data_IF_352388056304
#
_entry.id   IF_352388056304
#
_cell.length_a   1.000
_cell.length_b   1.000
_cell.length_c   1.000
_cell.angle_alpha   90.00
_cell.angle_beta   90.00
_cell.angle_gamma   90.00
#
_symmetry.space_group_name_H-M   'P 1'
#
loop_
_entity.id
_entity.type
_entity.pdbx_description
1 polymer ?
#
# COMPACT_ATOMS: atom_id res chain seq x y z
N UNK A 1 8.50 17.24 -5.84
CA UNK A 1 7.45 16.42 -4.98
C UNK A 1 6.41 17.06 -5.44
N UNK A 2 5.29 16.54 -5.49
CA UNK A 2 4.26 17.11 -6.45
C UNK A 2 3.01 17.05 -5.17
N UNK A 3 2.26 18.74 -4.78
CA UNK A 3 1.38 18.97 -4.11
C UNK A 3 0.01 18.05 -4.67
N UNK A 4 -0.87 18.28 -3.40
CA UNK A 4 -2.42 18.15 -4.09
C UNK A 4 -2.89 19.49 -4.54
N UNK A 5 -2.38 20.70 -4.72
CA UNK A 5 -2.86 21.88 -4.99
C UNK A 5 -2.47 21.41 -6.32
N UNK A 6 -1.56 21.63 -6.75
CA UNK A 6 -0.92 21.33 -7.75
C UNK A 6 -1.59 20.31 -8.95
N UNK A 7 -1.73 19.04 -8.34
CA UNK A 7 -2.64 18.07 -8.79
C UNK A 7 -4.05 18.67 -8.99
N UNK A 8 -4.81 19.17 -7.80
CA UNK A 8 -6.32 20.00 -7.90
C UNK A 8 -6.11 20.61 -9.25
N UNK A 9 -4.87 21.84 -10.21
CA UNK A 9 -4.70 22.30 -10.94
C UNK A 9 -4.88 22.01 -11.89
N UNK A 10 -4.08 20.58 -11.98
CA UNK A 10 -3.95 20.06 -13.28
C UNK A 10 -5.52 19.47 -13.85
N UNK A 11 -5.61 18.60 -12.72
CA UNK A 11 -7.35 18.12 -13.10
C UNK A 11 -8.60 19.07 -13.53
N UNK A 12 -8.49 20.58 -12.60
CA UNK A 12 -9.61 21.58 -13.67
C UNK A 12 -8.94 21.90 -14.82
N UNK A 13 -7.82 21.92 -15.22
CA UNK A 13 -7.00 22.49 -16.23
C UNK A 13 -7.75 21.43 -17.25
N UNK A 14 -7.84 19.80 -17.39
CA UNK A 14 -8.30 18.79 -17.90
C UNK A 14 -9.65 18.99 -17.98
N UNK A 15 -10.40 19.03 -17.23
CA UNK A 15 -11.66 19.22 -16.74
C UNK A 15 -12.69 20.36 -17.30
N UNK A 16 -11.97 21.62 -17.34
CA UNK A 16 -12.35 23.01 -17.29
C UNK A 16 -13.87 23.23 -16.17
N UNK A 17 -13.77 22.28 -15.03
CA UNK A 17 -14.57 22.15 -14.23
C UNK A 17 -14.11 23.28 -13.14
N UNK A 18 -13.49 24.53 -12.87
CA UNK A 18 -13.42 24.67 -11.58
C UNK A 18 -14.70 24.75 -10.14
N UNK A 19 -16.00 24.54 -10.41
CA UNK A 19 -17.45 24.21 -10.03
C UNK A 19 -17.59 23.39 -9.42
N UNK A 20 -16.41 22.50 -9.49
CA UNK A 20 -16.69 21.23 -8.32
C UNK A 20 -15.57 20.42 -7.72
N UNK A 21 -15.20 21.10 -6.55
CA UNK A 21 -13.77 21.38 -6.33
C UNK A 21 -13.89 19.48 -5.76
N UNK A 22 -15.20 19.32 -4.76
CA UNK A 22 -15.31 18.41 -3.41
C UNK A 22 -15.56 17.20 -4.44
N UNK A 23 -15.82 16.81 -5.78
CA UNK A 23 -15.95 15.85 -6.72
C UNK A 23 -13.90 15.57 -6.90
N UNK A 24 -13.42 16.56 -7.28
CA UNK A 24 -12.15 16.89 -7.43
C UNK A 24 -11.14 16.38 -6.83
N UNK A 25 -11.36 16.87 -5.93
CA UNK A 25 -10.50 16.08 -4.72
C UNK A 25 -10.62 14.83 -4.47
N UNK A 26 -12.19 14.58 -4.63
CA UNK A 26 -12.24 12.95 -4.15
C UNK A 26 -11.86 12.33 -5.23
N UNK A 27 -11.82 12.57 -6.25
CA UNK A 27 -11.16 11.84 -7.84
C UNK A 27 -9.89 11.70 -7.55
N UNK A 28 -8.99 12.94 -7.23
CA UNK A 28 -7.55 12.29 -6.98
C UNK A 28 -7.27 11.99 -5.79
N UNK A 29 -7.92 11.39 -4.62
CA UNK A 29 -7.47 10.70 -4.06
C UNK A 29 -8.09 9.28 -4.45
N UNK A 30 -9.28 8.99 -5.55
CA UNK A 30 -9.71 7.85 -5.61
C UNK A 30 -8.50 7.30 -7.10
N UNK A 31 -7.92 8.46 -7.92
CA UNK A 31 -6.60 7.86 -9.26
C UNK A 31 -5.94 7.33 -8.27
N UNK A 32 -5.59 8.23 -7.43
CA UNK A 32 -3.68 7.69 -6.78
C UNK A 32 -4.12 6.88 -6.23
N UNK A 33 -4.83 6.73 -5.22
CA UNK A 33 -4.92 4.88 -4.77
C UNK A 33 -4.94 3.84 -5.84
N UNK A 34 -6.06 3.89 -6.79
CA UNK A 34 -6.44 2.90 -7.65
C UNK A 34 -4.78 2.39 -8.40
N UNK A 35 -4.11 3.81 -8.81
CA UNK A 35 -2.68 3.90 -9.57
C UNK A 35 -1.72 3.05 -8.73
N UNK A 36 -1.75 3.33 -7.30
CA UNK A 36 -0.65 2.22 -6.64
C UNK A 36 -1.53 0.92 -6.57
N UNK A 37 -2.70 0.89 -6.24
CA UNK A 37 -3.46 -0.80 -6.11
C UNK A 37 -3.10 -1.45 -7.93
N UNK A 38 -2.76 -0.68 -8.81
CA UNK A 38 -2.56 -1.36 -10.41
C UNK A 38 -1.75 -2.86 -10.05
N UNK A 39 -0.78 -2.59 -9.20
CA UNK A 39 -0.03 -3.69 -8.89
C UNK A 39 0.96 -3.84 -7.45
N UNK A 40 1.87 -4.18 -7.22
CA UNK A 40 3.04 -4.20 -5.83
C UNK A 40 4.31 -3.95 -6.30
N UNK A 41 4.23 -2.20 -6.70
CA UNK A 41 5.24 -1.79 -7.08
C UNK A 41 6.60 -1.85 -5.91
N UNK A 42 7.97 -2.19 -6.02
CA UNK A 42 8.70 -2.25 -4.64
C UNK A 42 8.87 -1.19 -4.08
N UNK A 43 8.42 0.36 -4.69
CA UNK A 43 8.55 1.80 -3.95
C UNK A 43 7.26 1.65 -3.04
N UNK A 44 6.61 0.76 -2.68
CA UNK A 44 5.35 1.08 -1.84
C UNK A 44 6.35 0.33 -0.89
N UNK A 45 6.83 -0.98 -1.28
CA UNK A 45 7.49 -1.76 -0.02
C UNK A 45 8.09 -0.71 0.94
N UNK A 46 8.24 -1.06 2.39
CA UNK A 46 8.69 -0.14 3.36
C UNK A 46 8.60 -1.76 4.33
N UNK A 47 9.48 -1.26 5.61
CA UNK A 47 10.07 -1.78 6.46
C UNK A 47 9.85 -1.19 7.38
N UNK A 48 9.35 -1.77 8.75
CA UNK A 48 8.85 -1.38 10.13
C UNK A 48 9.94 -2.26 11.05
N UNK A 49 10.55 -2.01 11.89
CA UNK A 49 11.25 -2.80 13.24
C UNK A 49 10.12 -2.50 14.05
N UNK A 50 9.89 -4.02 14.64
CA UNK A 50 9.12 -3.80 15.98
C UNK A 50 9.73 -4.83 17.33
N UNK A 51 9.81 -4.00 18.56
CA UNK A 51 10.21 -4.82 19.53
C UNK A 51 9.54 -6.28 19.93
N UNK A 52 10.16 -7.74 19.94
CA UNK A 52 9.32 -8.94 20.10
C UNK A 52 9.69 -9.07 21.39
N UNK A 53 8.92 -8.90 22.08
CA UNK A 53 8.64 -9.49 23.88
C UNK A 53 8.96 -10.91 23.67
N UNK A 54 9.87 -11.27 24.49
CA UNK A 54 10.17 -12.46 24.97
C UNK A 54 9.00 -13.24 25.52
N UNK A 55 8.55 -13.96 25.20
CA UNK A 55 6.81 -14.94 25.66
C UNK A 55 6.99 -16.06 24.78
N UNK A 56 6.32 -17.20 25.82
CA UNK A 56 5.89 -18.77 25.30
C UNK A 56 4.41 -18.72 24.74
N UNK A 57 3.87 -17.24 24.70
CA UNK A 57 2.71 -17.05 24.44
C UNK A 57 2.82 -16.23 23.11
N UNK A 58 1.82 -16.58 22.14
CA UNK A 58 1.53 -15.82 20.73
C UNK A 58 1.14 -14.35 21.29
N UNK A 59 1.91 -13.54 20.44
CA UNK A 59 2.12 -12.49 20.39
C UNK A 59 0.78 -11.33 19.13
N UNK A 60 -0.22 -10.45 19.80
CA UNK A 60 -0.66 -10.08 18.92
C UNK A 60 -0.65 -8.70 18.61
N UNK A 61 0.05 -8.30 17.08
CA UNK A 61 -0.04 -7.08 16.23
C UNK A 61 -1.41 -6.48 15.57
N UNK A 62 -1.33 -5.63 16.66
CA UNK A 62 -2.75 -4.74 15.58
C UNK A 62 -2.19 -3.50 15.07
N UNK A 63 -2.33 -3.95 13.47
CA UNK A 63 -1.59 -2.75 12.54
C UNK A 63 -1.71 -1.13 12.88
N UNK A 64 -3.00 -0.87 13.15
CA UNK A 64 -3.41 0.35 13.05
C UNK A 64 -2.95 1.45 14.19
N UNK A 65 -2.69 0.95 15.60
CA UNK A 65 -2.39 0.82 16.99
C UNK A 65 -0.76 0.60 17.42
N UNK A 66 -0.33 -0.04 16.49
CA UNK A 66 1.37 -0.48 16.87
C UNK A 66 2.50 0.78 16.35
N UNK A 67 2.11 1.15 15.15
CA UNK A 67 2.86 1.97 14.66
C UNK A 67 2.56 2.62 13.80
N UNK A 68 3.07 4.43 13.37
CA UNK A 68 1.93 5.15 12.65
C UNK A 68 2.34 4.86 11.21
N UNK A 69 3.37 3.94 10.71
CA UNK A 69 3.97 3.32 9.10
C UNK A 69 2.81 2.38 9.14
N UNK A 70 2.36 1.85 10.09
CA UNK A 70 0.95 0.59 9.66
C UNK A 70 0.08 1.35 9.07
N UNK A 71 -0.12 2.31 10.09
CA UNK A 71 -1.68 3.28 9.40
C UNK A 71 -2.19 3.01 8.41
N UNK A 72 -1.22 3.36 7.29
CA UNK A 72 -1.28 3.15 5.98
C UNK A 72 -1.26 1.70 5.34
N UNK A 73 -1.24 0.59 5.85
CA UNK A 73 -0.75 -0.89 5.76
C UNK A 73 -1.86 -1.08 4.14
N UNK A 74 -1.43 -1.65 3.03
CA UNK A 74 -1.82 -2.22 2.25
C UNK A 74 -1.97 -3.46 2.05
N UNK A 75 -1.02 -4.36 2.27
CA UNK A 75 -0.64 -5.69 2.58
C UNK A 75 0.55 -5.81 3.15
N UNK A 76 0.37 -7.22 4.29
CA UNK A 76 1.98 -7.81 4.32
C UNK A 76 2.67 -8.50 3.45
N UNK A 77 3.42 -8.17 3.64
CA UNK A 77 4.56 -9.39 2.35
C UNK A 77 4.91 -10.43 3.18
N UNK A 78 5.93 -9.83 4.15
CA UNK A 78 6.55 -11.17 5.40
C UNK A 78 6.66 -10.56 6.65
N UNK A 79 7.27 -11.43 7.48
CA UNK A 79 7.46 -11.17 8.65
C UNK A 79 8.84 -11.86 8.80
N UNK A 80 9.62 -11.16 9.49
CA UNK A 80 11.51 -11.16 9.52
C UNK A 80 12.29 -11.00 10.88
N UNK A 81 12.29 -11.96 11.51
CA UNK A 81 12.91 -11.68 12.60
C UNK A 81 14.64 -11.37 12.61
N UNK A 82 14.90 -10.37 13.31
CA UNK A 82 16.52 -9.66 13.42
C UNK A 82 16.80 -9.99 14.70
N UNK A 83 18.44 -10.41 14.79
CA UNK A 83 18.93 -9.81 16.28
C UNK A 83 19.05 -8.50 16.20
N UNK A 84 18.58 -8.58 18.16
CA UNK A 84 18.61 -6.98 18.53
C UNK A 84 19.87 -6.33 18.77
N UNK A 85 21.18 -6.92 18.53
CA UNK A 85 22.53 -6.65 18.52
C UNK A 85 23.04 -6.43 17.34
N UNK A 86 22.37 -7.50 15.87
CA UNK A 86 24.02 -7.28 14.76
C UNK A 86 22.86 -6.53 13.97
N UNK A 87 21.33 -6.48 14.00
CA UNK A 87 20.61 -6.50 13.19
C UNK A 87 20.43 -7.49 11.92
N UNK A 88 21.19 -8.51 12.41
CA UNK A 88 21.27 -9.67 11.18
C UNK A 88 20.30 -10.56 11.02
N UNK A 89 19.67 -10.94 10.06
CA UNK A 89 17.92 -11.61 9.56
C UNK A 89 18.42 -12.95 10.44
N UNK A 90 17.51 -13.50 11.40
CA UNK A 90 17.86 -14.71 12.36
C UNK A 90 16.39 -15.83 11.51
N UNK A 91 15.46 -15.59 11.12
CA UNK A 91 14.60 -15.95 10.58
C UNK A 91 13.17 -15.58 9.67
N UNK A 92 13.05 -16.52 8.81
CA UNK A 92 11.70 -15.59 8.00
C UNK A 92 10.32 -16.80 8.53
N UNK A 93 9.30 -15.83 8.78
CA UNK A 93 8.21 -16.46 9.59
C UNK A 93 7.39 -17.21 8.65
N UNK A 94 6.83 -18.16 8.73
CA UNK A 94 5.92 -18.82 7.61
C UNK A 94 4.44 -18.43 8.11
N UNK A 95 3.53 -17.01 6.44
CA UNK A 95 2.15 -17.55 6.89
C UNK A 95 2.13 -18.59 6.96
N UNK A 96 0.70 -18.76 7.86
CA UNK A 96 -0.15 -20.18 7.73
C UNK A 96 -1.86 -19.34 8.03
N UNK A 97 -2.56 -19.76 7.78
CA UNK A 97 -4.25 -19.73 7.45
C UNK A 97 -4.36 -20.06 8.70
N UNK A 98 -5.45 -19.44 9.59
CA UNK A 98 -5.98 -19.38 10.80
C UNK A 98 -6.61 -20.99 10.95
N UNK A 99 -6.92 -21.73 9.76
CA UNK A 99 -7.48 -22.79 10.31
C UNK A 99 -6.11 -24.12 10.63
N UNK A 100 -4.88 -23.46 9.84
CA UNK A 100 -3.79 -24.40 10.05
C UNK A 100 -3.04 -24.60 11.08
N UNK A 101 -3.25 -23.35 11.98
CA UNK A 101 -2.61 -23.20 13.11
C UNK A 101 -2.96 -24.25 14.32
N UNK A 102 -4.32 -25.13 14.26
CA UNK A 102 -4.64 -26.32 14.74
C UNK A 102 -4.31 -27.61 14.11
N UNK A 103 -2.86 -27.66 14.20
CA UNK A 103 -2.37 -29.08 13.83
C UNK A 103 -3.44 -30.47 14.38
N UNK A 104 -3.29 -31.34 13.76
CA UNK A 104 -4.44 -32.13 14.27
C UNK A 104 -3.22 -32.84 15.58
N UNK A 105 -2.08 -32.89 15.77
CA UNK A 105 -1.78 -32.82 16.90
C UNK A 105 -1.42 -32.08 17.90
N UNK A 106 -2.08 -30.65 18.10
CA UNK A 106 -1.73 -29.92 19.04
C UNK A 106 -0.17 -29.57 19.06
N UNK A 107 0.63 -29.26 18.42
CA UNK A 107 1.74 -29.08 18.52
C UNK A 107 2.18 -27.56 18.06
N UNK A 108 2.34 -26.61 18.70
CA UNK A 108 3.09 -25.29 18.15
C UNK A 108 4.10 -25.37 17.46
N UNK A 109 3.70 -25.31 16.31
CA UNK A 109 5.05 -24.80 15.56
C UNK A 109 5.47 -23.28 15.94
N UNK A 110 6.86 -23.59 15.73
CA UNK A 110 7.47 -21.79 16.10
C UNK A 110 7.73 -21.00 14.70
N UNK A 111 8.05 -20.24 14.52
CA UNK A 111 8.23 -19.34 13.57
C UNK A 111 7.14 -19.26 12.37
N UNK A 112 5.85 -19.18 12.84
CA UNK A 112 4.77 -18.53 11.92
C UNK A 112 4.14 -17.72 12.35
N UNK A 113 3.29 -16.78 11.59
CA UNK A 113 2.51 -16.12 11.64
C UNK A 113 0.89 -16.38 11.13
N UNK A 114 0.13 -16.13 11.50
CA UNK A 114 -1.52 -15.63 10.57
C UNK A 114 -2.21 -14.38 10.65
N UNK A 115 -2.83 -13.82 9.43
CA UNK A 115 -3.55 -12.84 9.28
C UNK A 115 -5.19 -12.70 10.18
N UNK A 116 -5.53 -11.55 11.26
CA UNK A 116 -7.04 -12.35 11.49
C UNK A 116 -7.46 -10.67 11.16
N UNK A 117 -8.01 -10.17 10.10
CA UNK A 117 -8.35 -8.93 9.90
C UNK A 117 -7.01 -7.86 9.71
N UNK A 118 -6.73 -6.49 10.94
CA UNK A 118 -6.05 -5.79 10.38
C UNK A 118 -5.05 -6.38 11.86
N UNK A 119 -5.13 -7.85 12.01
CA UNK A 119 -4.03 -7.86 13.14
C UNK A 119 -3.02 -9.03 12.51
N UNK A 120 -1.90 -8.94 12.87
CA UNK A 120 -1.03 -10.39 12.85
C UNK A 120 -0.51 -11.11 14.27
N UNK A 121 -0.39 -12.34 14.65
CA UNK A 121 -0.62 -13.07 15.25
C UNK A 121 0.57 -13.98 15.03
N UNK A 122 1.49 -13.99 15.89
CA UNK A 122 2.93 -14.61 15.45
C UNK A 122 3.05 -15.36 16.93
N UNK A 123 3.40 -16.07 16.42
CA UNK A 123 3.94 -17.88 17.51
C UNK A 123 5.28 -17.30 17.65
N UNK A 124 5.50 -17.84 19.08
CA UNK A 124 6.38 -16.76 19.79
C UNK A 124 7.71 -18.11 18.90
N UNK A 125 9.01 -16.94 18.34
CA UNK A 125 10.19 -17.57 18.30
C UNK A 125 11.29 -17.86 19.91
N UNK A 126 11.84 -18.94 20.18
CA UNK A 126 12.64 -19.15 21.15
C UNK A 126 13.62 -18.14 21.42
N UNK A 127 13.68 -16.94 20.79
CA UNK A 127 14.81 -15.84 20.34
C UNK A 127 13.95 -14.87 21.05
N UNK A 128 14.85 -13.83 21.60
CA UNK A 128 15.27 -12.26 21.70
C UNK A 128 15.71 -11.38 20.79
N UNK A 129 14.36 -10.81 20.19
CA UNK A 129 15.12 -10.14 19.12
C UNK A 129 13.91 -8.85 18.55
N UNK A 130 13.92 -8.12 17.64
CA UNK A 130 12.88 -7.09 16.65
C UNK A 130 12.19 -8.50 15.55
N UNK A 131 11.34 -8.02 15.04
CA UNK A 131 10.53 -8.69 14.15
C UNK A 131 10.06 -7.56 13.24
N UNK A 132 10.95 -7.41 12.14
CA UNK A 132 10.77 -6.57 10.62
C UNK A 132 9.23 -6.89 9.91
N UNK A 133 8.63 -5.79 9.84
CA UNK A 133 7.83 -6.41 9.06
C UNK A 133 7.56 -5.36 7.85
N UNK A 134 7.66 -6.54 6.41
CA UNK A 134 7.87 -6.20 5.02
C UNK A 134 6.56 -6.10 4.28
N UNK A 135 6.22 -4.54 4.21
CA UNK A 135 4.87 -4.28 3.89
C UNK A 135 4.58 -3.30 2.71
N UNK A 136 3.23 -3.44 2.65
CA UNK A 136 2.88 -2.38 0.96
C UNK A 136 2.23 -1.20 1.80
N UNK A 137 2.57 -0.07 1.22
CA UNK A 137 1.81 1.15 1.87
C UNK A 137 1.10 1.58 1.41
N UNK A 138 -0.35 1.77 1.26
CA UNK A 138 -0.85 3.01 0.22
C UNK A 138 -0.01 4.58 0.53
N UNK A 139 -0.45 5.34 -0.68
CA UNK A 139 0.10 6.54 -0.54
C UNK A 139 -0.81 7.39 0.46
N UNK A 140 0.26 8.27 0.87
CA UNK A 140 -0.71 9.66 1.46
C UNK A 140 -1.85 10.62 0.42
N UNK A 141 -2.79 10.16 1.03
CA UNK A 141 -3.86 11.25 0.04
C UNK A 141 -4.77 12.21 0.45
N UNK A 142 -3.92 12.36 2.06
CA UNK A 142 -4.52 13.63 2.86
C UNK A 142 -3.94 15.33 1.74
N UNK A 143 -4.98 15.98 2.12
CA UNK A 143 -4.27 17.10 1.37
C UNK A 143 -3.30 18.14 1.47
N UNK A 144 -3.05 17.91 2.69
CA UNK A 144 -2.07 18.68 3.20
C UNK A 144 -0.93 17.78 3.47
N UNK A 145 -0.27 16.57 3.49
CA UNK A 145 0.46 15.49 3.88
C UNK A 145 0.37 14.59 2.29
N UNK A 146 -0.30 15.01 1.25
CA UNK A 146 -0.35 14.48 0.11
C UNK A 146 1.41 14.08 -0.33
N UNK A 147 1.00 12.75 -0.87
CA UNK A 147 2.71 12.01 -1.03
C UNK A 147 2.03 10.58 -2.27
N UNK A 148 2.63 10.82 -3.00
CA UNK A 148 2.90 9.67 -4.31
C UNK A 148 3.92 10.06 -5.47
N UNK A 149 4.70 9.08 -5.24
CA UNK A 149 5.77 8.70 -6.19
C UNK A 149 5.53 8.47 -7.87
N UNK A 150 3.81 8.33 -7.63
CA UNK A 150 3.26 8.15 -9.12
C UNK A 150 3.30 9.50 -9.42
N UNK A 151 2.75 10.13 -8.80
CA UNK A 151 2.33 12.01 -9.19
C UNK A 151 3.36 12.30 -9.56
N UNK A 152 4.68 12.28 -8.09
CA UNK A 152 5.73 13.02 -8.60
C UNK A 152 6.50 12.71 -10.20
N UNK A 153 5.76 11.59 -10.56
CA UNK A 153 6.74 11.15 -11.84
C UNK A 153 5.62 11.12 -13.01
N UNK A 154 4.51 10.60 -12.75
CA UNK A 154 3.79 11.29 -14.24
C UNK A 154 2.03 11.36 -13.64
N UNK A 155 2.41 12.96 -13.04
CA UNK A 155 1.39 14.11 -12.40
C UNK A 155 0.60 14.25 -13.44
N UNK A 156 0.65 14.20 -15.07
CA UNK A 156 0.02 14.34 -15.85
C UNK A 156 -1.33 13.56 -15.78
N UNK A 157 -0.71 12.41 -16.53
CA UNK A 157 -1.62 11.04 -16.61
C UNK A 157 -2.17 10.38 -15.40
N UNK A 158 -1.81 10.94 -14.00
CA UNK A 158 -2.93 10.67 -13.22
C UNK A 158 -3.53 11.85 -13.21
N UNK A 159 -3.48 12.86 -13.52
CA UNK A 159 -4.70 13.97 -13.44
C UNK A 159 -5.45 13.71 -14.85
N UNK A 160 -4.97 12.81 -16.02
CA UNK A 160 -6.08 12.58 -17.01
C UNK A 160 -6.99 11.33 -16.44
N UNK A 161 -6.37 10.61 -15.69
CA UNK A 161 -7.34 9.34 -14.72
C UNK A 161 -8.02 10.12 -13.85
N UNK A 162 -8.39 11.26 -13.10
CA UNK A 162 -8.63 11.76 -12.05
C UNK A 162 -9.57 12.36 -12.52
N UNK A 163 -9.32 13.22 -13.84
CA UNK A 163 -10.33 13.58 -14.81
C UNK A 163 -11.54 12.71 -15.34
N UNK A 164 -11.17 11.89 -15.76
CA UNK A 164 -12.01 10.62 -16.00
C UNK A 164 -13.36 10.32 -15.20
N UNK A 165 -12.55 10.36 -13.54
CA UNK A 165 -13.52 10.02 -12.65
C UNK A 165 -14.41 11.02 -12.30
N UNK A 166 -14.07 12.22 -12.84
CA UNK A 166 -15.35 13.75 -12.26
C UNK A 166 -16.06 13.66 -13.62
N UNK A 167 -15.52 13.36 -14.50
CA UNK A 167 -16.60 13.21 -15.64
C UNK A 167 -17.48 11.79 -15.43
N UNK A 168 -17.35 11.26 -15.27
CA UNK A 168 -17.98 9.84 -14.43
C UNK A 168 -19.10 10.11 -13.69
N UNK A 169 -18.31 11.28 -12.32
CA UNK A 169 -19.35 11.62 -11.25
C UNK A 169 -20.28 12.56 -11.84
N UNK A 170 -19.79 13.45 -12.96
CA UNK A 170 -20.91 14.51 -13.22
C UNK A 170 -21.74 13.90 -14.30
N UNK A 171 -22.16 12.76 -14.81
CA UNK A 171 -22.85 12.93 -15.78
C UNK A 171 -22.61 12.34 -17.15
N UNK A 172 -20.83 12.96 -17.45
CA UNK A 172 -20.55 13.34 -19.08
C UNK A 172 -19.78 11.69 -19.10
N UNK A 173 -20.81 10.93 -18.81
CA UNK A 173 -20.21 8.95 -19.68
C UNK A 173 -19.28 8.71 -20.92
N UNK A 174 -19.91 9.62 -21.45
CA UNK A 174 -19.22 9.72 -23.03
C UNK A 174 -17.81 9.69 -22.74
N UNK A 175 -17.84 11.07 -22.25
CA UNK A 175 -16.46 11.83 -22.21
C UNK A 175 -15.15 10.78 -20.97
N UNK A 176 -15.93 10.47 -20.10
CA UNK A 176 -15.41 9.78 -18.96
C UNK A 176 -15.24 8.10 -19.91
N UNK A 177 -15.88 7.70 -20.77
CA UNK A 177 -15.18 6.26 -21.42
C UNK A 177 -14.29 6.69 -22.99
N UNK A 178 -14.14 7.63 -22.95
CA UNK A 178 -13.38 8.22 -23.91
C UNK A 178 -11.97 8.73 -22.66
N UNK A 179 -11.79 9.22 -21.93
CA UNK A 179 -10.59 9.22 -20.85
C UNK A 179 -9.81 7.99 -20.54
N UNK A 180 -10.86 7.00 -20.16
CA UNK A 180 -10.44 5.43 -19.73
C UNK A 180 -9.60 4.79 -20.59
N UNK A 181 -10.22 5.05 -22.20
CA UNK A 181 -9.53 4.46 -22.97
C UNK A 181 -8.36 5.08 -23.80
N UNK A 182 -8.24 6.20 -23.87
CA UNK A 182 -7.23 6.78 -23.99
C UNK A 182 -5.91 7.27 -23.43
N UNK A 183 -6.51 7.36 -21.95
CA UNK A 183 -4.96 7.30 -21.07
C UNK A 183 -5.50 6.36 -19.90
N UNK A 184 -6.22 6.36 -19.30
CA UNK A 184 -6.24 5.82 -18.04
C UNK A 184 -5.82 3.69 -18.48
N UNK A 185 -5.95 3.59 -19.61
CA UNK A 185 -5.92 1.61 -19.47
C UNK A 185 -4.78 1.68 -20.13
N UNK A 186 -3.83 2.91 -21.01
CA UNK A 186 -2.47 2.88 -21.39
C UNK A 186 -1.52 3.21 -20.51
N UNK A 187 -2.42 4.00 -19.32
CA UNK A 187 -1.31 4.33 -18.17
C UNK A 187 -1.28 3.38 -17.21
N UNK A 188 -2.10 2.15 -16.95
CA UNK A 188 -2.27 1.42 -16.03
C UNK A 188 -0.96 0.05 -16.55
N UNK A 189 -0.89 -0.36 -18.12
CA UNK A 189 0.01 -0.97 -18.57
C UNK A 189 1.43 -0.50 -18.43
N UNK A 190 1.98 0.76 -18.87
CA UNK A 190 2.59 1.18 -18.63
C UNK A 190 3.52 1.45 -17.15
N UNK A 191 2.60 1.49 -16.44
CA UNK A 191 2.66 1.47 -14.74
C UNK A 191 3.14 -0.29 -14.63
N UNK A 192 2.82 -1.10 -14.78
CA UNK A 192 3.23 -2.67 -14.60
C UNK A 192 4.08 -2.70 -15.45
N UNK A 193 4.15 -2.32 -17.19
CA UNK A 193 5.44 -2.89 -18.01
C UNK A 193 6.79 -2.02 -16.88
N UNK A 194 6.85 -1.05 -16.66
CA UNK A 194 7.90 -0.05 -15.73
C UNK A 194 8.09 -0.78 -14.56
N UNK A 195 7.45 -1.37 -13.69
CA UNK A 195 7.91 -2.05 -12.89
C UNK A 195 8.45 -3.80 -13.21
N UNK A 196 7.87 -4.51 -13.84
CA UNK A 196 9.10 -5.43 -14.81
C UNK A 196 10.26 -4.95 -15.54
N UNK A 197 10.23 -3.89 -15.82
CA UNK A 197 11.72 -3.76 -16.63
C UNK A 197 12.62 -3.39 -15.49
N UNK A 198 12.31 -2.50 -14.28
CA UNK A 198 12.59 -1.99 -12.86
C UNK A 198 13.43 -3.39 -12.62
N UNK A 199 12.98 -4.75 -12.27
CA UNK A 199 13.28 -5.93 -11.30
C UNK A 199 14.42 -6.47 -12.32
N UNK A 200 14.66 -5.93 -13.38
CA UNK A 200 15.62 -6.44 -14.45
C UNK A 200 17.35 -6.11 -14.55
N UNK A 201 17.42 -4.86 -13.64
CA UNK A 201 18.78 -4.49 -13.14
C UNK A 201 19.25 -4.84 -11.63
#
# INVERSE_FOLDING_TARGET
>A
MTTFAEMETLVVAQTRRPEVPDITKAAIKSATLRAHHTDFFPRDLQVTALSYPVSSTAVYYDFPNIHTSLTRLRSLKFLQSIDATTFAPTESLEYRDADDLYDRDGRRRSSMYTLIGATARVYPLSMTGLLNFYFFQNPDVAETTYSSWIADTYAEELAMWAAGIVFARTGYVEMAGQFKTEHVDPFKSMLVSSHLLGNVA
#
